data_IF_524549098701
#
_entry.id   IF_524549098701
#
_cell.length_a   1.000
_cell.length_b   1.000
_cell.length_c   1.000
_cell.angle_alpha   90.00
_cell.angle_beta   90.00
_cell.angle_gamma   90.00
#
_symmetry.space_group_name_H-M   'P 1'
#
loop_
_entity.id
_entity.type
_entity.pdbx_description
1 polymer ?
#
# COMPACT_ATOMS: atom_id res chain seq x y z
N UNK A 1 46.13 12.15 -18.35
CA UNK A 1 46.36 11.94 -16.56
C UNK A 1 45.04 13.04 -15.84
N UNK A 2 43.44 12.20 -16.42
CA UNK A 2 43.06 13.09 -15.46
C UNK A 2 42.57 12.87 -14.15
N UNK A 3 42.55 14.08 -13.55
CA UNK A 3 42.56 14.56 -11.67
C UNK A 3 40.95 14.00 -11.32
N UNK A 4 41.48 12.66 -10.32
CA UNK A 4 40.25 11.55 -9.28
C UNK A 4 40.85 13.20 -8.29
N UNK A 5 40.08 13.80 -8.14
CA UNK A 5 39.10 14.58 -6.90
C UNK A 5 38.61 13.38 -6.13
N UNK A 6 39.22 13.18 -5.27
CA UNK A 6 38.67 11.86 -4.12
C UNK A 6 37.80 13.19 -3.04
N UNK A 7 36.27 12.88 -3.45
CA UNK A 7 35.56 13.72 -2.30
C UNK A 7 36.07 13.12 -1.06
N UNK A 8 35.66 14.07 0.09
CA UNK A 8 35.85 13.95 0.95
C UNK A 8 35.39 12.87 1.98
N UNK A 9 36.23 12.22 2.89
CA UNK A 9 35.00 11.15 3.46
C UNK A 9 33.52 12.02 3.94
N UNK A 10 33.54 13.39 4.58
CA UNK A 10 32.31 14.08 5.11
C UNK A 10 31.44 14.44 3.86
N UNK A 11 31.43 14.67 2.63
CA UNK A 11 31.24 14.99 1.28
C UNK A 11 30.57 13.47 0.62
N UNK A 12 31.56 11.81 1.10
CA UNK A 12 30.89 11.12 0.67
C UNK A 12 30.02 10.34 1.55
N UNK A 13 29.70 10.92 3.09
CA UNK A 13 29.14 10.22 4.12
C UNK A 13 27.63 11.86 3.44
N UNK A 14 27.86 12.75 3.37
CA UNK A 14 26.37 13.12 2.94
C UNK A 14 25.79 12.92 1.82
N UNK A 15 26.43 12.46 0.93
CA UNK A 15 25.90 11.77 -1.01
C UNK A 15 25.67 10.38 -0.17
N UNK A 16 26.12 9.90 0.58
CA UNK A 16 25.30 8.79 0.99
C UNK A 16 23.84 8.58 1.44
N UNK A 17 23.91 9.80 2.39
CA UNK A 17 22.68 9.91 3.60
C UNK A 17 21.38 10.07 2.52
N UNK A 18 21.94 11.18 1.15
CA UNK A 18 20.64 11.85 0.62
C UNK A 18 20.27 10.68 -0.54
N UNK A 19 21.28 10.03 -1.18
CA UNK A 19 21.11 8.93 -2.21
C UNK A 19 20.37 7.65 -1.17
N UNK A 20 20.65 7.59 0.37
CA UNK A 20 19.59 6.92 1.09
C UNK A 20 18.10 7.44 1.36
N UNK A 21 18.18 8.30 1.22
CA UNK A 21 16.82 9.15 1.14
C UNK A 21 15.95 8.89 0.16
N UNK A 22 16.65 9.27 -1.18
CA UNK A 22 15.98 9.23 -2.47
C UNK A 22 15.63 7.23 -2.70
N UNK A 23 16.09 6.47 -2.27
CA UNK A 23 16.37 5.53 -2.64
C UNK A 23 14.43 4.70 -1.97
N UNK A 24 14.47 5.23 -0.21
CA UNK A 24 13.13 5.14 0.95
C UNK A 24 12.73 5.62 0.05
N UNK A 25 12.25 6.56 -0.33
CA UNK A 25 11.64 7.16 -1.15
C UNK A 25 10.95 6.58 -2.17
N UNK A 26 11.95 6.34 -3.32
CA UNK A 26 11.53 4.90 -4.32
C UNK A 26 10.57 3.75 -3.93
N UNK A 27 11.76 3.51 -3.15
CA UNK A 27 10.89 1.87 -2.24
C UNK A 27 9.15 1.86 -1.62
N UNK A 28 9.37 3.01 -0.94
CA UNK A 28 8.11 3.50 -0.57
C UNK A 28 7.17 3.90 -1.42
N UNK A 29 7.82 4.51 -3.13
CA UNK A 29 6.26 4.63 -3.70
C UNK A 29 6.01 3.70 -4.33
N UNK A 30 7.32 2.70 -4.87
CA UNK A 30 7.13 1.56 -5.57
C UNK A 30 6.27 0.15 -4.68
N UNK A 31 6.04 0.30 -3.53
CA UNK A 31 5.40 -0.66 -2.45
C UNK A 31 3.99 -0.11 -2.39
N UNK A 32 3.47 1.29 -2.53
CA UNK A 32 2.29 1.82 -2.62
C UNK A 32 1.83 1.48 -4.14
N UNK A 33 2.55 1.27 -4.96
CA UNK A 33 1.78 0.97 -6.64
C UNK A 33 1.57 -0.53 -6.30
N UNK A 34 2.59 -1.65 -5.95
CA UNK A 34 1.91 -3.01 -5.51
C UNK A 34 0.92 -3.30 -4.53
N UNK A 35 0.49 -2.20 -3.93
CA UNK A 35 -0.77 -2.13 -2.69
C UNK A 35 -1.95 -2.00 -3.73
N UNK A 36 -1.46 -0.84 -4.87
CA UNK A 36 -2.08 -0.67 -5.71
C UNK A 36 -2.94 -1.69 -6.49
N UNK A 37 -1.91 -1.87 -6.97
CA UNK A 37 -1.82 -3.01 -8.06
C UNK A 37 -2.47 -4.77 -7.71
N UNK A 38 -2.26 -4.57 -6.21
CA UNK A 38 -2.94 -6.31 -5.66
C UNK A 38 -4.39 -5.36 -4.81
N UNK A 39 -5.63 -5.26 -5.80
CA UNK A 39 -6.40 -4.96 -5.45
C UNK A 39 -7.67 -6.27 -5.00
N UNK A 40 -6.56 -7.34 -5.41
CA UNK A 40 -8.06 -8.73 -5.07
C UNK A 40 -6.87 -10.05 -4.08
N UNK A 41 -7.97 -10.01 -3.29
CA UNK A 41 -7.43 -11.30 -2.66
C UNK A 41 -6.97 -12.76 -3.39
N UNK A 42 -6.14 -13.58 -3.03
CA UNK A 42 -5.30 -14.26 -3.72
C UNK A 42 -6.03 -15.20 -3.63
N UNK A 43 -7.09 -16.14 -2.59
CA UNK A 43 -7.82 -17.06 -2.56
C UNK A 43 -8.95 -16.74 -3.20
N UNK A 44 -9.75 -16.05 -2.60
CA UNK A 44 -11.06 -15.30 -3.12
C UNK A 44 -11.32 -14.70 -4.59
N UNK A 45 -10.13 -14.34 -5.30
CA UNK A 45 -10.59 -13.43 -5.89
C UNK A 45 -11.25 -12.01 -6.15
N UNK A 46 -11.98 -11.78 -4.64
CA UNK A 46 -12.50 -10.87 -4.30
C UNK A 46 -12.00 -9.73 -4.08
N UNK A 47 -12.39 -8.34 -4.53
CA UNK A 47 -11.73 -7.14 -3.19
C UNK A 47 -11.02 -7.38 -2.11
N UNK A 48 -9.99 -6.77 -1.98
CA UNK A 48 -9.19 -7.23 -0.60
C UNK A 48 -9.74 -6.31 0.27
N UNK A 49 -9.51 -6.33 1.41
CA UNK A 49 -9.79 -5.66 2.49
C UNK A 49 -9.07 -3.92 2.55
N UNK A 50 -7.93 -3.76 1.88
CA UNK A 50 -7.73 -2.67 1.19
C UNK A 50 -8.23 -1.92 0.57
N UNK A 51 -8.82 -2.71 -0.64
CA UNK A 51 -10.18 -1.80 -1.82
C UNK A 51 -11.49 -1.99 -1.03
N UNK A 52 -11.82 -2.50 -0.07
CA UNK A 52 -12.91 -2.17 0.80
C UNK A 52 -13.05 -0.79 1.47
N UNK A 53 -11.91 -0.56 2.23
CA UNK A 53 -11.78 0.34 3.14
C UNK A 53 -11.42 1.77 2.32
N UNK A 54 -11.16 1.94 0.58
CA UNK A 54 -10.83 2.92 -0.32
C UNK A 54 -11.84 3.22 -1.16
N UNK A 55 -12.97 2.10 -1.15
CA UNK A 55 -14.24 2.02 -1.66
C UNK A 55 -15.10 2.57 -0.72
N UNK A 56 -15.56 2.45 0.56
CA UNK A 56 -15.93 2.64 1.55
C UNK A 56 -15.87 4.27 1.72
N UNK A 57 -14.13 4.42 1.77
CA UNK A 57 -14.49 5.85 1.93
C UNK A 57 -14.90 6.97 0.77
N UNK A 58 -14.62 6.40 -0.45
CA UNK A 58 -15.38 7.30 -1.40
C UNK A 58 -16.66 7.55 -1.18
N UNK A 59 -17.76 6.07 -0.98
CA UNK A 59 -19.57 6.15 -0.74
C UNK A 59 -19.76 6.68 0.24
N UNK A 60 -18.79 6.72 0.98
CA UNK A 60 -19.36 7.31 2.34
C UNK A 60 -19.31 9.13 1.74
N UNK A 61 -18.30 9.62 1.14
CA UNK A 61 -18.95 10.94 0.92
C UNK A 61 -19.62 11.47 -0.23
N UNK A 62 -19.71 10.13 -1.46
CA UNK A 62 -20.67 10.14 -1.85
C UNK A 62 -22.05 10.52 -1.19
N UNK A 63 -22.20 9.49 -0.37
CA UNK A 63 -23.56 9.38 0.19
C UNK A 63 -23.46 10.74 1.42
N UNK A 64 -22.69 11.31 2.01
CA UNK A 64 -22.61 12.57 2.67
C UNK A 64 -23.38 13.76 1.07
N UNK A 65 -22.59 13.70 -0.14
CA UNK A 65 -23.29 14.93 -0.82
C UNK A 65 -24.29 14.64 -1.46
N UNK A 66 -24.57 13.53 -1.64
CA UNK A 66 -26.27 12.72 -2.56
C UNK A 66 -27.24 12.73 -1.37
N UNK A 67 -27.44 12.91 0.02
CA UNK A 67 -27.52 12.62 1.05
C UNK A 67 -29.05 11.41 0.73
N UNK A 68 -28.35 10.33 -0.39
CA UNK A 68 -28.43 8.72 -0.28
C UNK A 68 -27.91 7.89 0.76
N UNK A 69 -29.12 7.46 1.57
CA UNK A 69 -28.24 6.11 2.22
C UNK A 69 -26.99 5.03 2.09
N UNK A 70 -25.98 4.92 2.71
CA UNK A 70 -25.42 4.22 2.15
C UNK A 70 -25.57 2.96 3.64
N UNK A 71 -25.76 1.55 2.84
CA UNK A 71 -25.79 0.64 3.77
C UNK A 71 -24.84 -0.91 3.64
N UNK A 72 -24.32 -1.03 4.52
CA UNK A 72 -22.85 -2.28 4.86
C UNK A 72 -23.60 -3.50 5.21
N UNK A 73 -23.33 -4.73 4.43
CA UNK A 73 -23.66 -5.73 5.04
C UNK A 73 -21.83 -6.92 5.54
N UNK A 74 -21.92 -7.68 6.62
CA UNK A 74 -20.43 -7.70 6.80
C UNK A 74 -21.39 -9.51 7.80
N UNK A 75 -20.40 -10.38 6.67
CA UNK A 75 -20.46 -11.68 7.38
C UNK A 75 -19.66 -12.66 7.47
N UNK A 76 -19.66 -13.41 8.33
CA UNK A 76 -18.39 -14.83 8.76
C UNK A 76 -18.69 -15.86 8.77
N UNK A 77 -17.72 -16.75 8.14
CA UNK A 77 -17.93 -18.38 8.04
C UNK A 77 -18.10 -18.89 9.53
N UNK A 78 -19.22 -19.15 9.86
CA UNK A 78 -19.09 -20.37 11.39
C UNK A 78 -18.38 -21.39 11.23
N UNK A 79 -17.85 -22.09 12.22
CA UNK A 79 -16.95 -23.22 12.17
C UNK A 79 -15.64 -23.43 11.00
N UNK A 80 -15.63 -22.37 10.43
CA UNK A 80 -14.70 -22.91 9.53
C UNK A 80 -13.40 -23.50 9.77
N UNK A 81 -12.60 -23.69 11.32
CA UNK A 81 -11.89 -24.31 11.34
C UNK A 81 -11.91 -25.94 11.32
N UNK A 82 -13.20 -26.26 11.34
CA UNK A 82 -13.28 -27.86 11.52
C UNK A 82 -13.57 -28.43 9.35
N UNK A 83 -13.49 -27.24 9.06
CA UNK A 83 -13.11 -27.49 7.25
C UNK A 83 -11.63 -27.33 7.11
N UNK A 84 -11.23 -26.46 7.79
CA UNK A 84 -9.78 -26.41 7.27
C UNK A 84 -8.76 -27.97 7.90
N UNK A 85 -9.50 -27.90 9.09
CA UNK A 85 -8.64 -29.51 9.61
C UNK A 85 -8.48 -30.97 9.21
N UNK A 86 -9.46 -30.51 7.79
CA UNK A 86 -9.76 -32.22 7.14
C UNK A 86 -8.79 -32.35 6.31
#
# INVERSE_FOLDING_TARGET
>A
MDSYQALSKEQLIDKVKELTIELENVQTEKNKQIEQMSRLDFLTKLNNRSELVERLGYETKRATRTKEPLSLVLFDVDDFTAVNDR
#
